data_IF_114426815434
#
_entry.id   IF_114426815434
#
_cell.length_a   1.000
_cell.length_b   1.000
_cell.length_c   1.000
_cell.angle_alpha   90.00
_cell.angle_beta   90.00
_cell.angle_gamma   90.00
#
_symmetry.space_group_name_H-M   'P 1'
#
loop_
_entity.id
_entity.type
_entity.pdbx_description
1 polymer ?
#
# COMPACT_ATOMS: atom_id res chain seq x y z
N UNK A 1 10.93 32.21 -6.77
CA UNK A 1 11.31 31.20 -5.69
C UNK A 1 11.58 30.55 -6.77
N UNK A 2 12.80 29.48 -6.55
CA UNK A 2 13.60 28.53 -7.47
C UNK A 2 12.96 27.77 -6.81
N UNK A 3 12.05 26.82 -7.70
CA UNK A 3 11.94 25.42 -6.85
C UNK A 3 13.39 24.63 -7.19
N UNK A 4 13.67 24.03 -6.24
CA UNK A 4 14.88 23.34 -6.19
C UNK A 4 14.35 21.86 -6.55
N UNK A 5 14.76 21.45 -7.51
CA UNK A 5 14.12 19.65 -8.34
C UNK A 5 15.16 19.03 -7.54
N UNK A 6 14.15 18.10 -6.45
CA UNK A 6 14.93 17.32 -5.83
C UNK A 6 15.58 15.76 -7.01
N UNK A 7 16.85 16.00 -7.23
CA UNK A 7 17.04 15.03 -8.19
C UNK A 7 17.43 13.51 -7.90
N UNK A 8 17.58 13.63 -6.42
CA UNK A 8 17.22 12.11 -6.06
C UNK A 8 15.89 11.24 -5.85
N UNK A 9 14.94 12.14 -6.37
CA UNK A 9 13.35 11.64 -6.83
C UNK A 9 13.12 11.97 -8.01
N UNK A 10 13.61 11.98 -8.91
CA UNK A 10 13.73 12.59 -10.05
C UNK A 10 12.99 10.91 -10.88
N UNK A 11 11.78 10.74 -11.70
CA UNK A 11 11.59 9.79 -12.60
C UNK A 11 11.90 9.27 -13.38
N UNK A 12 12.21 8.05 -13.46
CA UNK A 12 12.50 7.46 -14.75
C UNK A 12 11.63 6.36 -15.25
N UNK A 13 10.61 7.38 -16.58
CA UNK A 13 9.80 6.29 -16.97
C UNK A 13 9.84 4.74 -17.32
N UNK A 14 8.76 3.90 -16.83
CA UNK A 14 8.75 2.11 -17.13
C UNK A 14 8.28 2.08 -18.66
N UNK A 15 6.77 3.08 -18.55
CA UNK A 15 5.93 2.71 -19.33
C UNK A 15 5.55 1.21 -18.89
N UNK A 16 4.81 0.75 -17.61
CA UNK A 16 4.98 -0.58 -17.01
C UNK A 16 3.76 -0.51 -16.86
N UNK A 17 2.96 1.27 -16.03
CA UNK A 17 2.23 1.19 -15.48
C UNK A 17 1.73 2.50 -15.77
N UNK A 18 1.12 3.41 -16.99
CA UNK A 18 0.73 4.53 -17.53
C UNK A 18 0.47 5.57 -16.38
N UNK A 19 -0.47 5.33 -15.68
CA UNK A 19 -0.91 6.15 -14.60
C UNK A 19 -0.10 6.59 -13.22
N UNK A 20 0.76 5.32 -12.97
CA UNK A 20 2.25 5.23 -11.83
C UNK A 20 3.27 6.21 -12.72
N UNK A 21 3.54 5.99 -14.05
CA UNK A 21 4.53 6.60 -14.59
C UNK A 21 4.79 7.85 -15.16
N UNK A 22 3.55 8.44 -15.58
CA UNK A 22 3.63 9.83 -15.89
C UNK A 22 3.28 10.82 -14.81
N UNK A 23 2.96 10.44 -13.85
CA UNK A 23 2.69 11.26 -12.67
C UNK A 23 3.74 11.23 -11.49
N UNK A 24 3.81 12.92 -11.32
CA UNK A 24 4.82 13.09 -9.69
C UNK A 24 4.46 12.44 -8.71
N UNK A 25 4.76 11.47 -8.03
CA UNK A 25 4.44 10.91 -7.12
C UNK A 25 4.93 11.50 -5.55
N UNK A 26 6.26 12.68 -5.70
CA UNK A 26 6.41 13.79 -5.02
C UNK A 26 5.94 14.07 -3.59
N UNK A 27 5.65 13.95 -2.61
CA UNK A 27 4.73 14.18 -1.79
C UNK A 27 3.70 14.48 -1.55
N UNK A 28 3.17 13.10 -2.29
CA UNK A 28 1.67 12.62 -2.02
C UNK A 28 1.78 11.35 -1.07
N UNK A 29 0.75 11.57 -0.38
CA UNK A 29 0.46 10.40 0.48
C UNK A 29 -0.19 9.07 -0.09
N UNK A 30 0.26 7.65 -0.20
CA UNK A 30 -0.17 6.75 -1.09
C UNK A 30 -0.51 5.48 0.14
N UNK A 31 -1.73 5.01 0.42
CA UNK A 31 -1.90 3.94 1.31
C UNK A 31 -1.29 2.63 0.55
N UNK A 32 -0.29 2.25 1.40
CA UNK A 32 0.49 0.59 0.50
C UNK A 32 0.35 -0.51 2.00
N UNK A 33 -0.93 -0.67 2.51
CA UNK A 33 -0.91 -1.49 3.27
C UNK A 33 -1.56 -1.58 4.74
N UNK A 34 -1.82 -2.36 5.48
CA UNK A 34 -2.72 -2.63 7.31
C UNK A 34 -1.36 -2.24 7.59
N UNK A 35 -1.83 -2.23 9.22
CA UNK A 35 -0.68 -2.74 10.03
C UNK A 35 -0.63 -3.92 10.48
N UNK A 36 -1.57 -4.25 10.55
CA UNK A 36 -1.84 -5.95 11.00
C UNK A 36 -1.49 -6.78 9.68
N UNK A 37 -1.00 -6.50 8.50
CA UNK A 37 -0.13 -7.31 7.86
C UNK A 37 1.38 -7.30 8.75
N UNK A 38 1.94 -6.58 8.95
CA UNK A 38 3.72 -6.83 9.91
C UNK A 38 3.08 -6.98 11.11
N UNK A 39 3.05 -8.63 11.29
CA UNK A 39 3.00 -9.07 12.02
C UNK A 39 4.40 -9.28 13.36
N UNK A 40 5.44 -9.25 12.94
CA UNK A 40 6.51 -9.58 13.87
C UNK A 40 7.26 -8.39 13.78
N UNK A 41 8.25 -7.85 14.73
CA UNK A 41 9.36 -7.42 14.25
C UNK A 41 10.18 -7.91 13.46
N UNK A 42 10.96 -6.85 12.33
CA UNK A 42 11.43 -7.32 11.10
C UNK A 42 10.51 -7.83 9.69
N UNK A 43 9.06 -7.70 9.88
CA UNK A 43 8.42 -7.99 9.20
C UNK A 43 8.50 -6.94 8.10
N UNK A 44 8.51 -7.06 6.84
CA UNK A 44 8.43 -6.00 5.53
C UNK A 44 7.19 -5.65 4.67
N UNK A 45 6.78 -5.30 4.28
CA UNK A 45 5.88 -5.16 3.90
C UNK A 45 5.99 -4.05 2.74
N UNK A 46 6.23 -4.90 1.23
CA UNK A 46 6.94 -4.14 -0.16
C UNK A 46 5.88 -2.87 -0.37
N UNK A 47 6.50 -2.19 -1.05
CA UNK A 47 5.42 -1.41 -1.93
C UNK A 47 5.83 -0.02 -3.13
N UNK A 48 4.78 0.27 -3.76
CA UNK A 48 5.19 0.58 -5.02
C UNK A 48 4.28 2.24 -5.19
N UNK A 49 5.55 3.03 -4.99
CA UNK A 49 4.65 4.47 -5.61
C UNK A 49 5.28 5.05 -6.51
N UNK A 50 4.72 5.18 -7.77
CA UNK A 50 5.12 5.48 -9.19
C UNK A 50 6.41 4.92 -9.00
N UNK A 51 7.15 5.27 -9.26
CA UNK A 51 8.85 4.65 -9.70
C UNK A 51 9.94 5.14 -8.33
N UNK A 52 8.99 4.99 -7.46
CA UNK A 52 9.81 4.43 -5.78
C UNK A 52 9.38 3.07 -5.47
N UNK A 53 10.70 2.66 -5.43
CA UNK A 53 10.34 0.97 -4.45
C UNK A 53 10.44 1.70 -3.24
N UNK A 54 9.41 1.66 -2.19
CA UNK A 54 9.34 1.80 -0.78
C UNK A 54 8.73 0.95 -0.13
N UNK A 55 9.46 0.31 0.99
CA UNK A 55 8.81 -0.99 1.72
C UNK A 55 8.56 -0.13 3.33
N UNK A 56 7.84 -0.56 3.90
CA UNK A 56 7.35 -0.38 5.43
C UNK A 56 7.38 -1.65 6.37
N UNK A 57 8.72 -1.26 7.30
CA UNK A 57 8.41 -2.26 8.02
C UNK A 57 8.73 -2.56 9.68
N UNK A 58 8.43 -3.73 9.88
CA UNK A 58 7.76 -3.32 11.75
C UNK A 58 9.10 -3.43 12.53
N UNK A 59 9.36 -2.54 13.44
CA UNK A 59 10.41 -2.26 14.09
C UNK A 59 10.17 -2.53 15.99
N UNK A 60 11.23 -2.57 17.12
CA UNK A 60 10.67 -2.75 17.68
C UNK A 60 9.97 -1.46 18.60
N UNK A 61 10.37 -0.24 17.88
CA UNK A 61 9.75 1.28 18.08
C UNK A 61 8.47 1.59 17.32
N UNK A 62 8.46 0.50 16.09
CA UNK A 62 6.90 0.37 15.51
C UNK A 62 7.07 0.16 13.78
N UNK A 63 6.34 0.86 13.19
CA UNK A 63 6.30 0.99 11.89
C UNK A 63 7.06 2.26 11.27
N UNK A 64 8.33 1.37 10.38
CA UNK A 64 9.05 2.58 10.22
C UNK A 64 9.14 2.89 8.23
N UNK A 65 8.57 3.36 7.54
CA UNK A 65 8.46 3.07 5.87
C UNK A 65 10.58 4.06 5.12
N UNK A 66 10.74 3.60 4.50
CA UNK A 66 12.22 3.52 3.99
C UNK A 66 11.91 3.12 2.45
N UNK A 67 13.38 3.78 1.80
CA UNK A 67 13.64 3.65 0.38
C UNK A 67 14.94 2.56 0.36
N UNK A 68 15.32 2.11 -0.74
CA UNK A 68 16.69 1.56 -0.61
C UNK A 68 17.74 2.72 -1.06
N UNK A 69 18.24 2.74 -0.53
CA UNK A 69 19.39 3.78 -0.78
C UNK A 69 20.72 3.39 -2.18
N UNK A 70 21.28 1.75 -1.84
CA UNK A 70 22.05 0.92 -2.64
C UNK A 70 21.51 -0.25 -2.85
N UNK A 71 21.34 -0.94 -3.39
CA UNK A 71 21.21 -2.53 -4.19
C UNK A 71 21.39 -2.03 -6.20
N UNK A 72 22.82 -2.43 -6.38
CA UNK A 72 23.14 -2.99 -8.31
C UNK A 72 22.64 -1.88 -9.18
N UNK A 73 22.57 -0.64 -9.10
CA UNK A 73 22.12 1.09 -9.59
C UNK A 73 21.04 1.47 -8.57
N UNK A 74 20.80 1.66 -7.48
CA UNK A 74 20.69 2.53 -6.78
C UNK A 74 19.38 3.13 -7.22
N UNK A 75 18.34 2.07 -5.97
CA UNK A 75 16.89 2.53 -6.44
C UNK A 75 16.25 3.27 -4.97
N UNK A 76 16.55 4.45 -5.06
CA UNK A 76 15.84 5.58 -4.85
C UNK A 76 14.86 6.54 -6.11
N UNK A 77 15.26 5.88 -7.33
CA UNK A 77 14.26 5.59 -8.45
C UNK A 77 15.25 4.87 -9.39
N UNK A 78 14.07 4.46 -10.69
CA UNK A 78 14.65 3.26 -11.24
C UNK A 78 15.51 3.15 -12.74
N UNK A 79 16.69 2.28 -12.58
CA UNK A 79 17.29 2.73 -13.68
C UNK A 79 16.81 2.72 -15.19
N UNK A 80 17.25 2.75 -15.78
CA UNK A 80 16.88 2.74 -17.09
C UNK A 80 16.93 1.22 -17.89
N UNK A 81 18.22 0.30 -17.43
CA UNK A 81 18.06 -0.82 -17.47
C UNK A 81 17.21 -1.67 -16.70
N UNK A 82 16.58 -1.35 -15.69
CA UNK A 82 15.01 -2.03 -15.05
C UNK A 82 14.35 -1.58 -16.17
N UNK A 83 13.80 -0.28 -16.67
CA UNK A 83 12.81 -0.08 -17.58
C UNK A 83 12.93 -1.06 -18.65
N UNK A 84 14.15 -1.39 -19.13
CA UNK A 84 14.05 -2.37 -20.80
C UNK A 84 13.06 -3.65 -20.67
N UNK A 85 12.39 -3.83 -22.21
CA UNK A 85 10.96 -4.54 -21.96
C UNK A 85 11.34 -5.99 -21.72
N UNK A 86 12.42 -6.58 -20.62
CA UNK A 86 12.27 -7.78 -20.19
C UNK A 86 12.05 -7.78 -18.69
N UNK A 87 10.66 -8.40 -17.74
CA UNK A 87 10.94 -8.59 -16.69
C UNK A 87 12.30 -9.53 -16.26
N UNK A 88 13.21 -8.16 -16.00
CA UNK A 88 14.48 -8.89 -15.29
C UNK A 88 13.88 -9.44 -13.55
N UNK A 89 13.81 -9.93 -13.30
CA UNK A 89 13.76 -10.36 -11.63
C UNK A 89 14.91 -9.26 -11.03
N UNK A 90 14.70 -8.71 -10.34
CA UNK A 90 15.43 -7.62 -9.45
C UNK A 90 15.92 -8.93 -8.21
N UNK A 91 17.34 -8.83 -8.23
CA UNK A 91 18.42 -9.75 -7.60
C UNK A 91 17.93 -9.31 -6.19
N UNK A 92 17.20 -8.39 -5.81
CA UNK A 92 16.81 -7.99 -4.03
C UNK A 92 15.16 -8.43 -3.75
N UNK A 93 14.70 -9.22 -4.71
CA UNK A 93 13.43 -9.72 -4.33
C UNK A 93 12.13 -8.17 -4.35
N UNK A 94 11.10 -8.74 -5.19
CA UNK A 94 9.61 -7.57 -4.67
C UNK A 94 9.74 -6.16 -5.16
N UNK A 95 10.91 -5.60 -5.61
CA UNK A 95 11.14 -4.24 -5.88
C UNK A 95 10.12 -3.70 -6.85
N UNK A 96 9.30 -3.04 -6.98
CA UNK A 96 8.65 -2.46 -7.90
C UNK A 96 8.15 -2.69 -9.76
N UNK A 97 9.35 -3.80 -10.00
CA UNK A 97 9.14 -4.31 -11.47
C UNK A 97 8.69 -5.64 -11.80
N UNK A 98 8.78 -6.48 -10.24
CA UNK A 98 8.67 -7.74 -10.13
C UNK A 98 6.89 -8.46 -9.78
N UNK A 99 6.52 -7.14 -9.26
CA UNK A 99 5.16 -7.33 -8.62
C UNK A 99 5.26 -7.32 -6.82
N UNK A 100 4.19 -6.30 -6.88
CA UNK A 100 4.23 -5.66 -4.95
C UNK A 100 3.89 -7.33 -4.41
N UNK A 101 4.81 -7.42 -4.07
CA UNK A 101 4.78 -9.56 -3.23
C UNK A 101 3.98 -9.45 -2.32
N UNK A 102 3.64 -10.19 -1.29
CA UNK A 102 2.90 -10.79 -0.07
C UNK A 102 4.05 -9.92 0.84
N UNK A 103 3.42 -9.68 1.38
CA UNK A 103 4.71 -9.01 3.02
C UNK A 103 5.84 -10.17 3.38
N UNK A 104 6.98 -9.76 3.83
CA UNK A 104 7.99 -10.83 3.62
C UNK A 104 8.08 -10.67 5.41
N UNK A 105 7.66 -12.10 5.81
CA UNK A 105 7.74 -12.02 7.47
C UNK A 105 8.35 -13.79 7.57
N UNK A 106 8.34 -14.15 8.90
CA UNK A 106 8.62 -15.65 8.89
C UNK A 106 7.95 -16.82 8.26
N UNK A 107 6.45 -16.56 7.69
CA UNK A 107 6.07 -17.33 7.23
C UNK A 107 6.51 -17.14 5.85
N UNK A 108 6.49 -16.37 4.90
CA UNK A 108 6.80 -16.30 3.36
C UNK A 108 8.28 -15.99 3.16
N UNK A 109 8.95 -15.53 3.99
CA UNK A 109 10.47 -15.99 3.99
C UNK A 109 11.42 -16.01 5.61
N UNK A 110 10.70 -17.24 5.65
CA UNK A 110 11.62 -18.03 6.87
C UNK A 110 13.01 -18.31 7.57
N UNK A 111 13.86 -18.06 6.10
CA UNK A 111 15.54 -17.76 6.44
C UNK A 111 16.05 -16.19 6.46
N UNK A 112 14.49 -15.74 6.18
CA UNK A 112 15.08 -13.87 6.54
C UNK A 112 15.89 -13.92 5.21
N UNK A 113 16.15 -14.42 4.17
CA UNK A 113 16.91 -14.20 3.04
C UNK A 113 17.01 -12.69 1.96
N UNK A 114 15.34 -12.78 1.77
CA UNK A 114 14.69 -11.63 1.05
C UNK A 114 14.44 -10.42 2.10
N UNK A 115 14.32 -10.82 3.28
CA UNK A 115 14.18 -9.27 4.19
C UNK A 115 15.32 -8.70 4.75
N UNK A 116 16.40 -9.56 4.83
CA UNK A 116 17.79 -9.21 5.33
C UNK A 116 18.97 -7.97 4.24
N UNK A 117 18.13 -7.73 3.12
CA UNK A 117 17.68 -6.88 1.97
C UNK A 117 17.53 -5.70 2.52
N UNK A 118 16.73 -5.44 3.21
CA UNK A 118 15.74 -4.43 3.49
C UNK A 118 16.00 -3.80 5.10
N UNK A 119 16.74 -4.07 5.46
CA UNK A 119 17.37 -4.22 7.11
C UNK A 119 18.80 -3.56 7.07
N UNK A 120 19.25 -2.69 7.91
CA UNK A 120 20.10 -2.12 8.30
C UNK A 120 20.63 -1.20 7.38
N UNK A 121 21.97 -0.46 7.51
CA UNK A 121 22.98 1.27 7.17
C UNK A 121 22.11 1.49 5.76
N UNK A 122 21.72 0.58 5.06
CA UNK A 122 21.58 0.58 3.63
C UNK A 122 19.99 1.77 3.01
N UNK A 123 19.02 1.71 4.13
CA UNK A 123 17.95 3.10 3.77
C UNK A 123 17.73 3.98 3.86
N UNK A 124 17.34 4.51 3.68
CA UNK A 124 16.76 5.76 3.62
C UNK A 124 15.33 6.52 4.06
N UNK A 125 15.26 6.34 5.37
CA UNK A 125 13.64 6.47 5.85
C UNK A 125 12.49 7.69 4.92
N UNK A 126 11.94 7.42 5.02
CA UNK A 126 10.62 8.26 4.65
C UNK A 126 9.30 8.48 5.21
N UNK A 127 9.05 9.63 4.97
CA UNK A 127 7.46 10.11 5.84
C UNK A 127 6.76 8.96 6.11
N UNK A 128 6.38 8.10 7.18
CA UNK A 128 5.13 7.08 7.54
C UNK A 128 4.25 8.11 8.28
N UNK A 129 3.25 7.32 7.94
CA UNK A 129 1.56 7.92 8.79
C UNK A 129 1.06 7.34 8.31
N UNK A 130 0.15 6.33 10.27
CA UNK A 130 -0.80 5.77 9.83
C UNK A 130 -2.20 6.22 10.49
N UNK A 131 -3.29 6.05 10.20
CA UNK A 131 -4.69 6.70 10.25
C UNK A 131 -5.87 5.12 10.17
N UNK A 132 -5.75 4.87 11.82
CA UNK A 132 -6.75 3.56 12.10
C UNK A 132 -5.47 2.54 11.76
N UNK A 133 -5.59 1.40 10.61
CA UNK A 133 -4.71 0.24 10.26
C UNK A 133 -4.18 0.87 9.33
N UNK A 134 -4.41 1.71 8.68
CA UNK A 134 -4.25 1.73 7.21
C UNK A 134 -2.35 2.68 6.80
N UNK A 135 -1.76 2.32 6.23
CA UNK A 135 -0.31 2.33 6.69
C UNK A 135 0.00 3.45 5.17
N UNK A 136 0.56 5.11 5.21
CA UNK A 136 0.13 6.12 4.13
C UNK A 136 1.94 6.12 4.26
N UNK A 137 2.85 6.04 3.03
CA UNK A 137 3.70 6.26 2.65
C UNK A 137 3.68 8.07 1.65
N UNK A 138 4.62 8.59 2.17
CA UNK A 138 4.99 10.19 1.46
C UNK A 138 6.27 9.96 1.39
N UNK A 139 6.88 9.97 -0.52
CA UNK A 139 8.19 10.34 -1.00
C UNK A 139 8.34 11.63 -1.36
N UNK A 140 9.17 11.66 0.16
CA UNK A 140 10.01 12.97 -0.24
C UNK A 140 11.17 13.13 1.06
N UNK A 141 11.85 13.49 1.05
CA UNK A 141 12.96 13.96 1.80
C UNK A 141 12.92 15.28 2.77
N UNK A 142 11.45 15.63 2.67
CA UNK A 142 11.22 17.27 3.66
C UNK A 142 10.02 16.64 4.61
N UNK A 143 9.40 17.47 5.88
CA UNK A 143 9.04 17.44 5.90
C UNK A 143 7.36 17.14 5.32
N UNK A 144 6.74 16.09 5.11
CA UNK A 144 5.09 16.60 4.05
C UNK A 144 4.29 16.69 4.72
N UNK A 145 3.15 17.27 3.87
CA UNK A 145 1.87 18.11 4.56
C UNK A 145 1.55 16.99 5.22
N UNK A 146 0.52 17.35 6.45
CA UNK A 146 -0.47 16.30 7.02
C UNK A 146 -1.12 15.32 5.73
N UNK A 147 -1.20 14.28 6.34
CA UNK A 147 -2.08 13.44 5.50
C UNK A 147 -3.43 13.70 5.64
N UNK A 148 -4.29 14.08 4.65
CA UNK A 148 -5.83 14.45 4.44
C UNK A 148 -6.75 13.58 4.75
N UNK A 149 -6.74 13.21 5.98
CA UNK A 149 -7.44 12.36 6.33
C UNK A 149 -8.79 12.86 7.32
N UNK A 150 -9.52 12.34 6.43
CA UNK A 150 -11.38 13.01 7.16
C UNK A 150 -11.04 12.43 8.76
N UNK A 151 -12.15 13.13 9.39
CA UNK A 151 -12.60 13.05 11.33
C UNK A 151 -13.42 11.41 11.01
N UNK A 152 -12.66 10.44 11.34
CA UNK A 152 -13.07 8.95 11.34
C UNK A 152 -12.63 8.64 12.56
N UNK A 153 -13.43 8.07 13.50
CA UNK A 153 -13.00 7.24 14.78
C UNK A 153 -12.69 5.38 14.72
N UNK A 154 -11.41 5.53 14.81
CA UNK A 154 -11.19 4.08 14.87
C UNK A 154 -11.02 3.41 16.44
N UNK A 155 -11.03 3.80 17.24
CA UNK A 155 -11.71 3.50 18.46
C UNK A 155 -12.74 2.64 18.19
N UNK A 156 -12.23 1.10 19.21
CA UNK A 156 -12.28 0.04 19.60
C UNK A 156 -13.09 -0.92 18.15
N UNK A 157 -12.27 -0.68 16.77
CA UNK A 157 -12.75 -1.03 16.13
C UNK A 157 -11.44 -2.11 16.15
N UNK A 158 -11.92 -4.00 15.35
CA UNK A 158 -10.55 -4.33 15.42
C UNK A 158 -10.74 -5.43 14.04
N UNK A 159 -9.47 -5.69 13.26
CA UNK A 159 -9.81 -6.60 12.01
C UNK A 159 -10.60 -7.63 11.97
N UNK A 160 -11.65 -7.95 10.94
CA UNK A 160 -12.20 -9.16 11.36
C UNK A 160 -12.36 -9.95 9.97
N UNK A 161 -12.03 -8.72 8.57
CA UNK A 161 -11.63 -9.77 7.47
C UNK A 161 -11.14 -9.18 6.90
N UNK A 162 -10.50 -9.59 6.15
CA UNK A 162 -9.49 -8.88 4.81
C UNK A 162 -9.17 -9.82 3.69
N UNK A 163 -8.68 -9.38 2.52
CA UNK A 163 -8.31 -9.76 1.63
C UNK A 163 -7.71 -9.15 0.40
N UNK A 164 -7.15 -9.92 -0.93
CA UNK A 164 -6.72 -8.97 -1.58
C UNK A 164 -6.97 -10.00 -3.16
N UNK A 165 -7.20 -9.21 -4.09
CA UNK A 165 -7.40 -9.47 -5.10
C UNK A 165 -6.33 -8.80 -6.33
N UNK A 166 -6.33 -9.51 -7.66
CA UNK A 166 -5.55 -8.71 -8.94
C UNK A 166 -7.01 -8.74 -9.91
N UNK A 167 -7.37 -7.19 -9.69
CA UNK A 167 -7.97 -6.53 -10.65
C UNK A 167 -8.01 -5.76 -11.88
N UNK A 168 -8.63 -6.41 -13.11
CA UNK A 168 -8.46 -5.34 -14.20
C UNK A 168 -8.20 -4.07 -14.14
N UNK A 169 -8.14 -3.18 -14.64
CA UNK A 169 -7.76 -1.78 -14.56
C UNK A 169 -6.91 -1.26 -13.90
N UNK A 170 -6.93 0.17 -13.80
CA UNK A 170 -6.09 1.35 -12.86
C UNK A 170 -6.48 1.67 -11.69
N UNK A 171 -5.16 1.69 -10.77
CA UNK A 171 -5.18 1.42 -9.36
C UNK A 171 -5.93 2.69 -8.81
N UNK A 172 -5.71 3.47 -9.73
CA UNK A 172 -6.74 4.89 -9.17
C UNK A 172 -8.05 4.93 -8.92
N UNK A 173 -8.75 3.90 -9.89
CA UNK A 173 -10.55 3.85 -10.05
C UNK A 173 -10.49 2.28 -9.60
N UNK A 174 -9.84 1.63 -9.35
CA UNK A 174 -9.64 0.24 -8.75
C UNK A 174 -10.63 0.43 -7.48
N UNK A 175 -10.46 0.81 -6.19
CA UNK A 175 -10.98 1.04 -5.02
C UNK A 175 -12.79 1.49 -5.29
N UNK A 176 -12.67 2.86 -6.00
CA UNK A 176 -13.77 3.18 -6.00
C UNK A 176 -15.08 2.16 -6.88
N UNK A 177 -14.18 1.71 -8.06
CA UNK A 177 -15.18 0.87 -8.69
C UNK A 177 -15.47 -0.09 -7.87
N UNK A 178 -14.58 -0.86 -7.22
CA UNK A 178 -15.31 -2.01 -6.38
C UNK A 178 -16.15 -1.84 -5.17
N UNK A 179 -15.69 -0.65 -4.81
CA UNK A 179 -17.28 -0.13 -3.47
C UNK A 179 -18.44 -0.27 -4.08
N UNK A 180 -18.64 0.21 -5.57
CA UNK A 180 -20.28 0.16 -6.09
C UNK A 180 -20.88 -0.45 -5.58
N UNK A 181 -20.81 -1.43 -5.64
CA UNK A 181 -21.42 -2.89 -5.14
C UNK A 181 -21.68 -2.29 -3.73
N UNK A 182 -20.98 -2.28 -3.07
CA UNK A 182 -20.98 -2.13 -1.17
C UNK A 182 -21.72 -1.27 -1.04
N UNK A 183 -21.47 0.43 -1.40
CA UNK A 183 -21.95 1.40 -0.86
C UNK A 183 -23.96 1.30 -1.41
N UNK A 184 -24.14 0.36 -3.47
CA UNK A 184 -25.43 0.21 -3.35
C UNK A 184 -25.89 -0.70 -2.28
N UNK A 185 -25.29 -1.75 -1.78
CA UNK A 185 -25.92 -2.83 -0.63
C UNK A 185 -26.04 -1.57 0.36
N UNK A 186 -25.30 -0.92 0.83
CA UNK A 186 -25.44 -0.14 1.83
C UNK A 186 -25.46 1.38 1.70
N UNK A 187 -27.08 2.09 1.28
CA UNK A 187 -27.07 3.05 1.02
C UNK A 187 -27.00 4.77 2.30
N UNK A 188 -27.00 3.82 2.90
CA UNK A 188 -26.63 4.76 4.75
C UNK A 188 -25.55 4.75 5.09
N UNK A 189 -24.64 3.99 4.74
CA UNK A 189 -22.89 4.29 5.11
C UNK A 189 -22.64 5.78 4.22
N UNK A 190 -21.36 6.38 5.09
CA UNK A 190 -21.03 7.39 4.84
C UNK A 190 -19.44 6.85 4.11
N UNK A 191 -19.61 6.94 2.83
CA UNK A 191 -18.24 6.86 1.73
C UNK A 191 -17.04 7.57 1.96
N UNK A 192 -16.12 7.65 2.20
CA UNK A 192 -14.81 8.62 2.08
C UNK A 192 -13.76 8.02 1.00
N UNK A 193 -13.50 9.31 0.00
CA UNK A 193 -12.37 8.50 -0.66
C UNK A 193 -11.06 9.42 0.01
N UNK A 194 -10.33 8.98 0.27
CA UNK A 194 -8.41 9.60 0.24
C UNK A 194 -7.77 8.94 -1.08
N UNK A 195 -7.49 10.57 -1.33
CA UNK A 195 -6.79 10.43 -3.29
C UNK A 195 -5.06 9.80 -2.37
N UNK A 196 -4.55 9.04 -3.43
CA UNK A 196 -4.97 8.82 -4.93
C UNK A 196 -5.76 7.00 -4.68
N UNK A 197 -5.66 6.09 -3.72
CA UNK A 197 -6.05 5.18 -3.64
C UNK A 197 -6.72 4.17 -2.26
N UNK A 198 -7.59 5.29 -2.02
CA UNK A 198 -8.09 4.40 -0.41
C UNK A 198 -10.13 4.93 -0.59
N UNK A 199 -10.67 4.03 -0.44
CA UNK A 199 -11.98 4.38 -0.11
C UNK A 199 -12.21 3.62 0.84
N UNK A 200 -12.95 4.42 2.07
CA UNK A 200 -13.75 3.99 3.52
C UNK A 200 -15.04 3.85 3.26
N UNK A 201 -15.72 2.96 3.57
CA UNK A 201 -17.36 3.32 3.91
C UNK A 201 -17.09 2.73 5.55
N UNK A 202 -17.83 3.57 6.13
CA UNK A 202 -18.03 3.16 7.41
C UNK A 202 -19.96 3.57 7.87
N UNK A 203 -19.74 2.48 8.71
CA UNK A 203 -21.63 2.78 9.67
C UNK A 203 -21.37 2.94 11.03
N UNK A 204 -22.00 2.71 11.80
CA UNK A 204 -22.27 3.23 13.27
C UNK A 204 -21.50 1.66 13.48
N UNK A 205 -21.36 0.36 13.22
CA UNK A 205 -20.63 -0.66 13.42
C UNK A 205 -19.30 -1.16 13.35
N UNK A 206 -18.97 -0.83 11.84
CA UNK A 206 -18.27 -1.25 10.76
C UNK A 206 -17.60 -0.02 10.36
N UNK A 207 -16.33 -0.32 9.40
CA UNK A 207 -15.41 -0.18 8.70
C UNK A 207 -15.20 -0.88 7.96
N UNK A 208 -15.36 -0.81 6.40
CA UNK A 208 -14.69 -0.87 5.03
C UNK A 208 -13.51 0.12 4.76
N UNK A 209 -12.56 -0.89 4.78
CA UNK A 209 -10.90 -0.10 3.68
C UNK A 209 -11.17 -1.09 2.73
N UNK A 210 -11.22 -0.05 1.37
CA UNK A 210 -9.92 -0.91 0.09
C UNK A 210 -9.60 0.54 -0.22
N UNK A 211 -8.38 -0.53 -0.31
CA UNK A 211 -7.34 0.29 -1.50
C UNK A 211 -6.78 -0.87 -2.68
N UNK A 212 -5.89 0.16 -3.41
CA UNK A 212 -5.25 -0.87 -4.43
C UNK A 212 -3.73 -0.28 -4.72
N UNK A 213 -2.62 -1.25 -5.63
CA UNK A 213 -1.49 -0.91 -5.88
C UNK A 213 -1.48 -1.64 -7.18
N UNK A 214 -0.81 -0.47 -7.98
CA UNK A 214 0.00 -1.16 -9.25
C UNK A 214 0.51 -2.61 -9.11
N UNK A 215 -0.33 -3.41 -9.77
CA UNK A 215 0.11 -4.66 -10.22
C UNK A 215 0.76 -5.62 -11.89
N UNK A 216 0.77 -4.03 -12.24
CA UNK A 216 1.18 -4.59 -14.19
C UNK A 216 0.19 -4.01 -14.84
N UNK A 217 0.63 -3.37 -16.22
CA UNK A 217 -0.24 -2.36 -17.08
C UNK A 217 -1.30 -2.01 -17.18
N UNK A 218 -2.21 -3.21 -16.65
CA UNK A 218 -3.48 -3.14 -17.30
C UNK A 218 -3.95 -3.95 -15.84
N UNK A 219 -3.37 -3.75 -14.31
CA UNK A 219 -3.76 -4.86 -13.49
C UNK A 219 -3.62 -4.24 -11.79
N UNK A 220 -4.38 -4.35 -11.37
CA UNK A 220 -4.23 -3.39 -9.70
C UNK A 220 -4.21 -4.71 -8.47
N UNK A 221 -3.60 -4.40 -8.05
CA UNK A 221 -3.67 -5.31 -6.44
C UNK A 221 -5.16 -4.50 -5.86
N UNK A 222 -6.30 -5.04 -5.53
CA UNK A 222 -6.70 -4.38 -4.36
C UNK A 222 -6.90 -5.11 -3.16
N UNK A 223 -6.84 -4.35 -2.44
CA UNK A 223 -7.14 -4.83 -1.16
C UNK A 223 -8.06 -4.42 -0.70
N UNK A 224 -8.74 -5.04 0.59
CA UNK A 224 -10.07 -4.80 1.12
C UNK A 224 -9.95 -5.05 2.66
N UNK A 225 -10.26 -4.47 3.60
CA UNK A 225 -10.55 -4.81 5.16
C UNK A 225 -11.85 -4.38 5.69
N UNK A 226 -11.80 -5.24 6.69
CA UNK A 226 -13.71 -4.92 7.42
C UNK A 226 -12.77 -5.16 8.71
N UNK A 227 -13.15 -4.29 9.44
CA UNK A 227 -12.78 -3.79 10.86
C UNK A 227 -14.12 -3.27 11.45
N UNK A 228 -14.74 -4.19 12.65
CA UNK A 228 -15.83 -4.09 13.56
C UNK A 228 -15.77 -3.59 14.95
N UNK A 229 -16.84 -3.23 15.61
CA UNK A 229 -16.48 -2.76 16.72
C UNK A 229 -17.12 -4.52 17.92
N UNK A 230 -16.50 -4.57 19.25
CA UNK A 230 -16.99 -5.83 20.36
C UNK A 230 -18.50 -6.27 19.73
N UNK A 231 -19.20 -5.89 19.31
CA UNK A 231 -20.31 -6.35 18.62
C UNK A 231 -20.70 -7.19 17.27
N UNK A 232 -19.28 -7.42 16.70
CA UNK A 232 -19.03 -8.01 15.17
C UNK A 232 -19.62 -7.58 14.39
N UNK A 233 -18.96 -8.01 13.21
CA UNK A 233 -19.35 -7.10 12.15
C UNK A 233 -20.79 -6.98 11.32
N UNK A 234 -20.88 -6.33 11.28
CA UNK A 234 -22.40 -5.70 10.85
C UNK A 234 -22.96 -5.61 8.96
N UNK A 235 -23.51 -5.05 8.73
CA UNK A 235 -24.30 -4.71 7.33
C UNK A 235 -22.80 -4.53 6.00
N UNK A 236 -22.16 -3.54 6.54
CA UNK A 236 -20.86 -3.51 5.68
C UNK A 236 -19.95 -4.81 5.68
N UNK A 237 -19.48 -5.76 6.73
CA UNK A 237 -19.07 -6.94 6.47
C UNK A 237 -19.49 -7.92 5.64
N UNK A 238 -20.98 -8.13 5.85
CA UNK A 238 -22.09 -8.70 4.97
C UNK A 238 -22.13 -8.39 3.75
N UNK A 239 -22.09 -7.19 2.84
CA UNK A 239 -21.89 -6.86 2.18
C UNK A 239 -20.41 -7.09 1.34
N UNK A 240 -19.40 -6.81 1.85
CA UNK A 240 -18.38 -7.39 1.33
C UNK A 240 -17.69 -8.82 1.00
N UNK A 241 -18.60 -9.48 2.09
CA UNK A 241 -18.43 -10.91 1.76
C UNK A 241 -19.42 -11.55 0.72
N UNK A 242 -20.39 -10.57 0.60
CA UNK A 242 -21.52 -11.06 -0.77
C UNK A 242 -20.43 -10.83 -2.10
N UNK A 243 -19.62 -10.10 -2.27
CA UNK A 243 -19.38 -9.03 -3.46
C UNK A 243 -17.51 -9.84 -3.61
N UNK A 244 -17.09 -9.85 -2.72
CA UNK A 244 -15.48 -10.32 -2.69
C UNK A 244 -15.17 -11.87 -1.84
N UNK A 245 -16.49 -12.47 -1.34
CA UNK A 245 -16.11 -13.51 -0.74
C UNK A 245 -15.62 -13.57 0.95
N UNK A 246 -15.99 -14.00 1.89
CA UNK A 246 -15.60 -13.95 3.08
C UNK A 246 -13.84 -14.63 3.28
N UNK A 247 -12.76 -14.51 3.29
CA UNK A 247 -11.61 -14.50 3.29
C UNK A 247 -11.66 -15.82 4.71
N UNK A 248 -11.53 -16.98 3.93
CA UNK A 248 -11.06 -18.06 5.15
C UNK A 248 -10.24 -18.33 4.47
N UNK A 249 -9.28 -17.69 5.04
CA UNK A 249 -7.25 -17.84 4.84
C UNK A 249 -6.83 -16.61 5.83
N UNK A 250 -5.79 -17.33 6.52
CA UNK A 250 -5.27 -16.29 7.18
C UNK A 250 -4.16 -14.95 6.90
N UNK A 251 -4.33 -13.96 7.38
CA UNK A 251 -3.90 -12.74 6.95
C UNK A 251 -2.38 -12.98 6.68
N UNK A 252 -2.60 -12.61 4.86
CA UNK A 252 -1.67 -13.28 4.46
C UNK A 252 0.00 -12.97 4.67
#
# INVERSE_FOLDING_TARGET
>A
MTVHRDLLLTPVSSARHPSADITDWTGTWVCVGLAEQLTEVGAILPATIGQHAAHVRLTEAGPVAALNARPFGGCLSVPVHCGSTRNVRCPHRACAFSEDGPVLDDRTDPHGNARSEFVGRRTVDIPLAQWGSLLFVNVTMRTPRALPVPDVTWDGLTLVDTGSDTVAGNWLQAPSRAVEQVTAACPWARTVTIAPNVVVIRDDRDVLAVFSRPAGKYRSTMTWAVFANSKGSGALGAAAARVWGSSRGPVA
#
